data_IF_677728715234
#
_entry.id   IF_677728715234
#
_cell.length_a   1.000
_cell.length_b   1.000
_cell.length_c   1.000
_cell.angle_alpha   90.00
_cell.angle_beta   90.00
_cell.angle_gamma   90.00
#
_symmetry.space_group_name_H-M   'P 1'
#
loop_
_entity.id
_entity.type
_entity.pdbx_description
1 polymer ?
#
# COMPACT_ATOMS: atom_id res chain seq x y z
N UNK A 1 3.54 -11.00 17.49
CA UNK A 1 3.06 -10.28 18.02
C UNK A 1 2.56 -9.09 17.18
N UNK A 2 1.32 -9.45 17.50
CA UNK A 2 0.27 -8.39 16.19
C UNK A 2 0.89 -6.69 16.32
N UNK A 3 0.99 -5.87 15.39
CA UNK A 3 1.42 -4.71 15.34
C UNK A 3 0.52 -3.90 14.53
N UNK A 4 0.35 -2.43 15.40
CA UNK A 4 -0.65 -1.92 13.77
C UNK A 4 0.60 -0.39 13.16
N UNK A 5 0.51 -1.00 11.75
CA UNK A 5 1.54 -0.39 11.11
C UNK A 5 1.11 0.72 10.15
N UNK A 6 1.58 1.62 10.01
CA UNK A 6 1.32 2.83 9.22
C UNK A 6 2.21 2.77 8.14
N UNK A 7 1.78 2.74 6.72
CA UNK A 7 2.90 3.10 5.40
C UNK A 7 2.21 4.41 5.23
N UNK A 8 2.96 5.05 4.68
CA UNK A 8 3.20 6.54 3.87
C UNK A 8 3.34 6.03 2.27
N UNK A 9 2.46 6.11 1.59
CA UNK A 9 2.81 5.51 -0.16
C UNK A 9 2.31 4.32 -0.56
N UNK A 10 1.39 4.32 -1.52
CA UNK A 10 0.56 3.42 -2.40
C UNK A 10 1.51 2.75 -3.36
N UNK A 11 2.61 3.15 -3.35
CA UNK A 11 3.39 2.43 -4.66
C UNK A 11 3.27 1.28 -4.99
N UNK A 12 4.14 0.77 -5.95
CA UNK A 12 4.31 -0.59 -6.26
C UNK A 12 5.23 -1.57 -4.52
N UNK A 13 6.23 -0.66 -4.27
CA UNK A 13 6.44 -1.14 -2.89
C UNK A 13 5.79 -1.02 -1.47
N UNK A 14 5.36 -0.03 -1.31
CA UNK A 14 4.37 0.55 -0.14
C UNK A 14 3.06 -0.27 -0.29
N UNK A 15 2.48 -1.11 -1.83
CA UNK A 15 1.71 -2.20 -1.72
C UNK A 15 2.16 -3.65 -1.47
N UNK A 16 3.35 -3.74 -1.91
CA UNK A 16 3.87 -4.77 -1.86
C UNK A 16 3.94 -4.91 -0.06
N UNK A 17 4.46 -4.21 0.52
CA UNK A 17 5.13 -4.42 2.17
C UNK A 17 3.83 -4.46 2.55
N UNK A 18 2.84 -3.72 2.73
CA UNK A 18 1.56 -3.89 3.53
C UNK A 18 0.90 -5.21 3.01
N UNK A 19 0.90 -5.84 1.94
CA UNK A 19 0.61 -6.86 1.63
C UNK A 19 1.35 -8.02 2.80
N UNK A 20 2.57 -8.13 2.58
CA UNK A 20 3.13 -8.83 3.05
C UNK A 20 3.18 -8.72 4.70
N UNK A 21 2.70 -7.14 5.31
CA UNK A 21 2.92 -7.51 6.52
C UNK A 21 1.59 -7.98 6.94
N UNK A 22 0.09 -7.64 6.32
CA UNK A 22 -1.16 -8.04 6.34
C UNK A 22 -1.45 -9.24 6.69
N UNK A 23 -0.28 -10.20 5.66
CA UNK A 23 -0.36 -11.81 5.68
C UNK A 23 0.23 -12.88 7.12
N UNK A 24 1.41 -11.68 7.51
CA UNK A 24 1.99 -12.15 8.48
C UNK A 24 0.82 -11.45 9.53
N UNK A 25 -0.10 -11.21 9.78
CA UNK A 25 -1.12 -10.81 11.07
C UNK A 25 -0.90 -9.41 11.61
N UNK A 26 -0.26 -8.50 11.07
CA UNK A 26 -0.37 -6.61 11.07
C UNK A 26 -1.35 -6.29 10.93
N UNK A 27 -1.69 -5.33 11.90
CA UNK A 27 -2.81 -4.31 11.87
C UNK A 27 -2.16 -3.47 10.40
N UNK A 28 -2.55 -2.88 8.94
CA UNK A 28 -1.96 -1.96 8.48
C UNK A 28 -2.67 -1.14 7.56
N UNK A 29 -2.38 0.21 7.99
CA UNK A 29 -2.38 1.05 7.53
C UNK A 29 -2.39 1.83 6.35
N UNK A 30 -2.25 1.95 5.10
CA UNK A 30 -1.64 2.66 3.89
C UNK A 30 -2.50 4.07 3.43
N UNK A 31 -1.42 5.04 3.41
CA UNK A 31 -2.06 6.29 3.41
C UNK A 31 -1.29 6.60 2.01
N UNK A 32 -2.02 7.01 0.76
CA UNK A 32 -1.26 7.77 -0.60
C UNK A 32 -2.18 8.70 -0.60
N UNK A 33 -1.48 9.66 -1.42
CA UNK A 33 -1.90 10.89 -1.26
C UNK A 33 -2.60 11.63 -2.74
N UNK A 34 -2.27 10.18 -3.52
CA UNK A 34 -2.93 10.43 -4.75
C UNK A 34 -4.77 9.45 -4.68
N UNK A 35 -5.07 10.00 -5.73
CA UNK A 35 -6.75 9.61 -6.00
C UNK A 35 -6.60 7.90 -6.05
N UNK A 36 -7.60 7.01 -5.68
CA UNK A 36 -7.44 5.54 -5.87
C UNK A 36 -7.35 4.90 -7.54
N UNK A 37 -5.71 4.86 -8.18
CA UNK A 37 -6.17 4.44 -9.61
C UNK A 37 -7.12 3.18 -10.03
N UNK A 38 -8.08 2.94 -9.51
CA UNK A 38 -9.06 1.61 -9.99
C UNK A 38 -9.91 2.63 -10.14
N UNK A 39 -10.31 3.89 -9.98
CA UNK A 39 -11.85 4.76 -9.66
C UNK A 39 -11.18 5.93 -10.91
N UNK A 40 -10.12 6.37 -11.20
CA UNK A 40 -9.30 7.38 -11.65
C UNK A 40 -8.69 7.09 -12.47
N UNK A 41 -8.40 7.85 -13.94
CA UNK A 41 -7.22 7.17 -14.66
C UNK A 41 -5.73 8.06 -14.25
N UNK A 42 -5.53 7.34 -13.60
CA UNK A 42 -3.85 7.52 -12.81
C UNK A 42 -2.88 7.00 -13.50
N UNK A 43 -1.27 8.01 -13.49
CA UNK A 43 -0.43 6.95 -13.89
C UNK A 43 -0.40 5.89 -13.36
N UNK A 44 -0.31 4.74 -14.30
CA UNK A 44 0.54 3.66 -13.70
C UNK A 44 1.94 3.17 -13.71
N UNK A 45 2.31 2.71 -12.62
CA UNK A 45 3.65 2.34 -12.37
C UNK A 45 4.16 1.49 -13.36
N UNK A 46 5.12 2.03 -13.75
CA UNK A 46 6.36 1.27 -14.38
C UNK A 46 6.57 0.21 -14.39
N UNK A 47 6.98 -0.54 -15.12
CA UNK A 47 7.33 -2.15 -14.42
C UNK A 47 8.78 -2.52 -13.85
N UNK A 48 8.81 -2.80 -12.93
CA UNK A 48 9.98 -3.08 -11.77
C UNK A 48 10.98 -4.19 -12.27
#
# INVERSE_FOLDING_TARGET
>A
MTKTITIAGGGLVGSLLATLLAQRGHRVRLVERRSDPRAASAYAGRSI
#
